data_IF_045603475240
#
_entry.id   IF_045603475240
#
_cell.length_a   1.000
_cell.length_b   1.000
_cell.length_c   1.000
_cell.angle_alpha   90.00
_cell.angle_beta   90.00
_cell.angle_gamma   90.00
#
_symmetry.space_group_name_H-M   'P 1'
#
loop_
_entity.id
_entity.type
_entity.pdbx_description
1 polymer ?
#
# COMPACT_ATOMS: atom_id res chain seq x y z
N UNK A 1 -16.77 7.61 -17.73
CA UNK A 1 -18.10 7.01 -16.87
C UNK A 1 -17.51 6.87 -15.61
N UNK A 2 -17.68 7.74 -14.85
CA UNK A 2 -17.10 7.01 -13.42
C UNK A 2 -17.51 5.84 -12.59
N UNK A 3 -18.89 6.17 -12.68
CA UNK A 3 -19.70 4.77 -12.23
C UNK A 3 -19.39 3.54 -12.91
N UNK A 4 -19.36 3.40 -14.20
CA UNK A 4 -18.45 2.43 -14.81
C UNK A 4 -17.63 2.05 -14.55
N UNK A 5 -16.16 2.56 -13.87
CA UNK A 5 -14.96 2.53 -13.52
C UNK A 5 -14.76 1.93 -12.52
N UNK A 6 -15.81 2.45 -10.85
CA UNK A 6 -15.75 1.86 -10.09
C UNK A 6 -16.28 0.35 -10.14
N UNK A 7 -17.60 0.24 -10.73
CA UNK A 7 -17.87 -1.20 -10.75
C UNK A 7 -16.96 -2.14 -11.35
N UNK A 8 -16.30 -1.74 -12.66
CA UNK A 8 -14.98 -2.87 -13.15
C UNK A 8 -14.07 -2.68 -11.91
N UNK A 9 -13.71 -1.28 -11.28
CA UNK A 9 -12.48 -1.70 -10.17
C UNK A 9 -13.34 -3.27 -8.80
N UNK A 10 -14.71 -3.10 -8.40
CA UNK A 10 -15.11 -3.81 -8.02
C UNK A 10 -15.17 -5.41 -8.78
N UNK A 11 -15.40 -5.34 -9.42
CA UNK A 11 -15.34 -6.57 -10.46
C UNK A 11 -13.98 -7.48 -9.94
N UNK A 12 -13.12 -6.39 -10.45
CA UNK A 12 -11.43 -6.73 -10.24
C UNK A 12 -11.02 -6.95 -8.97
N UNK A 13 -11.13 -6.58 -8.25
CA UNK A 13 -11.23 -6.80 -6.72
C UNK A 13 -11.84 -8.16 -6.09
N UNK A 14 -13.23 -8.53 -6.93
CA UNK A 14 -13.80 -9.58 -6.72
C UNK A 14 -13.20 -10.36 -7.26
N UNK A 15 -12.42 -10.36 -8.58
CA UNK A 15 -11.52 -11.71 -9.22
C UNK A 15 -10.47 -12.07 -9.04
N UNK A 16 -9.47 -10.96 -7.55
CA UNK A 16 -8.82 -11.16 -6.92
C UNK A 16 -8.74 -12.18 -6.42
N UNK A 17 -9.85 -11.82 -5.24
CA UNK A 17 -10.63 -12.92 -4.19
C UNK A 17 -10.52 -14.30 -4.28
N UNK A 18 -11.33 -14.39 -6.19
CA UNK A 18 -11.37 -15.32 -7.23
C UNK A 18 -10.56 -16.75 -7.35
N UNK A 19 -9.19 -16.06 -7.38
CA UNK A 19 -8.06 -16.34 -7.58
C UNK A 19 -7.17 -17.18 -6.33
N UNK A 20 -7.73 -16.95 -5.11
CA UNK A 20 -7.23 -17.65 -4.10
C UNK A 20 -8.25 -18.85 -3.74
N UNK A 21 -7.59 -19.88 -3.14
CA UNK A 21 -8.11 -21.04 -2.55
C UNK A 21 -8.76 -20.97 -1.47
N UNK A 22 -9.69 -21.89 -0.26
CA UNK A 22 -9.99 -21.75 0.48
C UNK A 22 -9.41 -21.59 1.23
N UNK A 23 -8.28 -21.85 1.38
CA UNK A 23 -7.09 -21.05 2.58
C UNK A 23 -6.50 -20.13 2.23
N UNK A 24 -7.04 -19.12 1.18
CA UNK A 24 -6.64 -17.86 1.14
C UNK A 24 -5.48 -17.41 0.52
N UNK A 25 -4.23 -19.13 0.72
CA UNK A 25 -2.91 -18.73 0.39
C UNK A 25 -2.26 -19.31 -0.68
N UNK A 26 -2.81 -20.24 -1.63
CA UNK A 26 -2.40 -20.57 -2.67
C UNK A 26 -3.59 -20.69 -3.78
N UNK A 27 -2.49 -19.52 -5.13
CA UNK A 27 -3.38 -19.29 -6.12
C UNK A 27 -2.92 -20.55 -6.98
N UNK A 28 -4.39 -21.04 -7.17
CA UNK A 28 -4.63 -22.53 -8.20
C UNK A 28 -4.23 -22.41 -8.97
N UNK A 29 -3.52 -23.59 -9.42
CA UNK A 29 -3.13 -23.96 -10.65
C UNK A 29 -3.56 -23.62 -12.02
N UNK A 30 -5.12 -23.47 -11.66
CA UNK A 30 -6.44 -22.96 -13.21
C UNK A 30 -6.56 -21.64 -12.68
N UNK A 31 -6.48 -21.22 -11.81
CA UNK A 31 -5.88 -19.15 -11.23
C UNK A 31 -4.51 -18.90 -11.94
N UNK A 32 -3.80 -19.41 -12.24
CA UNK A 32 -2.34 -18.51 -12.79
C UNK A 32 -2.38 -17.64 -13.78
N UNK A 33 -3.27 -17.99 -14.52
CA UNK A 33 -3.68 -17.22 -15.99
C UNK A 33 -4.18 -15.79 -15.64
N UNK A 34 -5.45 -15.86 -14.66
CA UNK A 34 -6.27 -15.15 -14.24
C UNK A 34 -5.16 -14.05 -13.23
N UNK A 35 -4.46 -14.53 -12.56
CA UNK A 35 -3.53 -13.56 -11.69
C UNK A 35 -2.40 -12.59 -12.66
N UNK A 36 -2.19 -13.82 -13.86
CA UNK A 36 -1.34 -12.74 -14.80
C UNK A 36 -1.72 -11.75 -15.46
N UNK A 37 -3.16 -12.04 -15.76
CA UNK A 37 -4.14 -11.15 -16.29
C UNK A 37 -4.11 -9.85 -15.23
N UNK A 38 -4.51 -10.05 -13.91
CA UNK A 38 -5.15 -9.21 -13.09
C UNK A 38 -3.50 -8.35 -12.71
N UNK A 39 -2.28 -8.70 -12.74
CA UNK A 39 -0.89 -8.32 -12.21
C UNK A 39 -0.75 -7.45 -13.12
N UNK A 40 -1.15 -8.03 -14.69
CA UNK A 40 -0.79 -6.98 -15.98
C UNK A 40 -1.90 -5.55 -15.61
N UNK A 41 -2.79 -5.50 -15.40
CA UNK A 41 -3.69 -4.70 -15.25
C UNK A 41 -3.52 -4.07 -14.06
N UNK A 42 -3.31 -4.23 -13.18
CA UNK A 42 -2.68 -3.43 -12.03
C UNK A 42 -1.30 -2.75 -12.45
N UNK A 43 -0.44 -3.21 -12.76
CA UNK A 43 0.80 -2.22 -13.58
C UNK A 43 0.45 -1.53 -14.58
N UNK A 44 -0.56 -1.77 -15.30
CA UNK A 44 -1.51 -0.85 -16.39
C UNK A 44 -1.71 0.17 -15.98
N UNK A 45 -1.89 0.81 -14.56
CA UNK A 45 -2.78 1.41 -13.87
C UNK A 45 -1.69 2.79 -13.29
N UNK A 46 -0.62 2.00 -12.95
CA UNK A 46 0.11 2.69 -12.18
C UNK A 46 0.71 4.22 -12.95
N UNK A 47 1.10 4.30 -13.65
CA UNK A 47 1.50 5.51 -14.62
C UNK A 47 0.00 6.39 -14.80
N UNK A 48 -0.89 6.03 -14.44
CA UNK A 48 -2.27 7.10 -14.23
C UNK A 48 -1.85 7.56 -12.47
N UNK A 49 -1.95 7.05 -11.61
CA UNK A 49 -1.54 7.46 -10.44
C UNK A 49 -0.53 8.65 -10.24
N UNK A 50 0.61 8.30 -11.00
CA UNK A 50 2.10 8.80 -10.52
C UNK A 50 1.62 9.70 -11.92
N UNK A 51 0.96 10.14 -13.07
CA UNK A 51 0.22 11.04 -13.76
C UNK A 51 -0.35 12.45 -12.81
N UNK A 52 -1.25 11.99 -12.04
CA UNK A 52 -2.07 12.87 -10.94
C UNK A 52 -1.30 13.44 -10.20
N UNK A 53 -0.41 12.35 -9.35
CA UNK A 53 0.80 13.07 -8.49
C UNK A 53 1.73 14.04 -8.95
N UNK A 54 2.37 14.04 -10.57
CA UNK A 54 2.94 14.89 -10.93
C UNK A 54 1.80 16.30 -11.35
N UNK A 55 0.80 15.97 -11.85
CA UNK A 55 -0.05 17.36 -12.53
C UNK A 55 -0.53 18.19 -11.19
N UNK A 56 -0.75 17.26 -10.16
CA UNK A 56 -1.20 18.15 -8.74
C UNK A 56 0.28 18.89 -8.30
N UNK A 57 1.36 18.72 -8.35
CA UNK A 57 2.26 18.92 -7.79
C UNK A 57 2.82 19.70 -8.81
N UNK A 58 2.42 20.16 -10.48
CA UNK A 58 2.43 21.11 -11.59
C UNK A 58 1.35 22.30 -11.04
N UNK A 59 0.17 22.18 -10.36
CA UNK A 59 -0.46 23.18 -9.81
C UNK A 59 -1.69 22.89 -10.98
N UNK A 60 -1.72 21.88 -11.65
CA UNK A 60 -2.66 21.74 -12.54
C UNK A 60 -4.25 21.51 -11.88
N UNK A 61 -5.41 21.68 -12.19
CA UNK A 61 -7.17 21.41 -11.86
C UNK A 61 -6.91 19.71 -12.13
N UNK A 62 -7.07 18.84 -10.64
CA UNK A 62 -7.35 17.18 -10.94
C UNK A 62 -8.17 17.07 -10.38
N UNK A 63 -9.39 17.72 -10.15
CA UNK A 63 -10.14 16.91 -9.10
C UNK A 63 -11.20 16.20 -9.92
N UNK A 64 -11.33 16.08 -11.20
CA UNK A 64 -12.15 15.30 -12.14
C UNK A 64 -11.42 13.99 -12.27
N UNK A 65 -9.63 13.45 -11.57
CA UNK A 65 -9.09 12.24 -11.44
C UNK A 65 -8.94 11.94 -10.15
N UNK A 66 -9.47 12.59 -9.35
CA UNK A 66 -9.34 12.42 -7.56
C UNK A 66 -10.31 10.87 -7.50
N UNK A 67 -11.23 10.81 -7.65
CA UNK A 67 -11.85 9.62 -7.47
C UNK A 67 -11.64 8.42 -8.06
N UNK A 68 -11.16 8.47 -9.53
CA UNK A 68 -10.12 7.61 -10.65
C UNK A 68 -8.91 7.20 -9.42
N UNK A 69 -8.49 8.09 -9.45
CA UNK A 69 -6.88 7.85 -7.89
C UNK A 69 -7.69 7.12 -7.49
N UNK A 70 -8.15 7.42 -6.24
CA UNK A 70 -8.82 6.34 -5.22
C UNK A 70 -9.21 5.08 -5.77
N UNK A 71 -9.86 4.80 -6.87
CA UNK A 71 -10.71 3.76 -7.32
C UNK A 71 -8.78 2.92 -7.58
N UNK A 72 -7.93 3.68 -8.42
CA UNK A 72 -6.80 2.59 -8.50
C UNK A 72 -6.21 2.02 -7.44
N UNK A 73 -5.93 2.79 -6.46
CA UNK A 73 -5.22 2.88 -5.57
C UNK A 73 -5.86 1.38 -4.67
N UNK A 74 -7.21 1.48 -4.64
CA UNK A 74 -8.09 0.52 -3.93
C UNK A 74 -7.68 -0.84 -4.61
N UNK A 75 -7.73 -0.93 -6.19
CA UNK A 75 -7.60 -2.45 -6.31
C UNK A 75 -5.92 -2.65 -6.30
N UNK A 76 -4.82 -1.59 -6.59
CA UNK A 76 -3.55 -1.56 -6.33
C UNK A 76 -3.43 -2.35 -4.72
N UNK A 77 -3.87 -1.66 -3.88
CA UNK A 77 -4.17 -2.62 -2.59
C UNK A 77 -4.60 -3.54 -2.34
N UNK A 78 -5.68 -3.74 -2.93
CA UNK A 78 -6.55 -5.17 -3.11
C UNK A 78 -5.66 -6.51 -3.50
N UNK A 79 -4.50 -5.90 -4.27
CA UNK A 79 -4.05 -7.17 -5.02
C UNK A 79 -2.47 -7.14 -4.30
N UNK A 80 -2.40 -6.36 -3.26
CA UNK A 80 -1.02 -6.70 -3.29
C UNK A 80 -0.79 -7.28 -1.83
N UNK A 81 -2.43 -7.05 -0.89
CA UNK A 81 -2.80 -7.74 -0.24
C UNK A 81 -3.41 -9.27 -0.17
N UNK A 82 -4.14 -9.52 -1.36
CA UNK A 82 -4.46 -10.90 -1.60
C UNK A 82 -3.06 -11.56 -1.73
N UNK A 83 -2.14 -10.85 -2.34
CA UNK A 83 -0.74 -11.68 -2.41
C UNK A 83 0.45 -11.73 -1.66
N UNK A 84 0.31 -10.99 -0.40
CA UNK A 84 1.22 -10.62 0.84
C UNK A 84 2.26 -11.79 0.99
N UNK A 85 1.56 -13.18 0.30
CA UNK A 85 2.03 -14.11 1.36
C UNK A 85 3.17 -14.16 0.29
N UNK A 86 3.05 -14.06 -1.33
CA UNK A 86 3.60 -14.24 -2.50
C UNK A 86 5.00 -13.20 -2.14
N UNK A 87 4.94 -11.91 -2.15
CA UNK A 87 5.56 -10.75 -1.36
C UNK A 87 6.41 -11.15 -0.46
N UNK A 88 5.67 -11.49 0.59
CA UNK A 88 6.27 -11.87 1.92
C UNK A 88 7.70 -12.87 1.50
N UNK A 89 7.39 -13.78 0.53
CA UNK A 89 8.66 -14.88 0.26
C UNK A 89 9.51 -14.35 -0.52
N UNK A 90 9.50 -13.36 -0.98
CA UNK A 90 10.55 -12.84 -1.91
C UNK A 90 10.11 -12.67 -3.38
N UNK A 91 9.01 -13.76 -3.40
CA UNK A 91 8.36 -13.86 -5.25
C UNK A 91 8.59 -13.08 -6.34
N UNK A 92 9.66 -13.18 -7.39
CA UNK A 92 10.17 -11.84 -8.05
C UNK A 92 9.01 -11.07 -8.56
N UNK A 93 8.31 -12.28 -9.21
CA UNK A 93 6.92 -11.98 -9.79
C UNK A 93 6.03 -10.82 -9.43
N UNK A 94 5.96 -10.98 -7.77
CA UNK A 94 5.01 -10.23 -6.96
C UNK A 94 5.45 -8.89 -6.52
N UNK A 95 7.39 -8.73 -6.18
CA UNK A 95 8.08 -8.07 -5.72
C UNK A 95 7.55 -6.30 -5.96
N UNK A 96 6.57 -6.76 -7.54
CA UNK A 96 6.86 -5.54 -8.19
C UNK A 96 5.58 -4.34 -7.77
N UNK A 97 4.77 -5.22 -6.99
CA UNK A 97 3.69 -4.45 -5.83
C UNK A 97 4.09 -4.09 -4.89
N UNK A 98 5.49 -4.34 -4.47
CA UNK A 98 5.87 -3.66 -3.29
C UNK A 98 6.25 -1.79 -3.85
N UNK A 99 6.55 -1.51 -4.61
CA UNK A 99 6.73 -0.30 -5.48
C UNK A 99 5.60 0.58 -6.13
N UNK A 100 4.75 -0.10 -6.07
CA UNK A 100 3.06 0.09 -6.48
C UNK A 100 2.73 0.48 -5.22
N UNK A 101 2.68 0.13 -4.23
CA UNK A 101 2.35 0.17 -2.42
C UNK A 101 3.04 1.81 -2.04
N UNK A 102 4.36 1.96 -2.61
CA UNK A 102 5.35 2.82 -2.20
C UNK A 102 4.17 4.41 -3.17
N UNK A 103 4.10 3.83 -4.17
CA UNK A 103 3.60 5.18 -5.02
C UNK A 103 1.86 5.55 -4.56
N UNK A 104 1.30 4.34 -4.01
CA UNK A 104 0.23 4.90 -3.39
C UNK A 104 0.64 5.77 -1.97
N UNK A 105 1.51 5.07 -1.26
CA UNK A 105 1.56 5.51 -0.27
C UNK A 105 2.25 7.02 -0.07
N UNK A 106 2.68 7.80 -1.49
CA UNK A 106 3.49 8.93 -1.29
C UNK A 106 2.72 9.62 -2.05
N UNK A 107 1.32 9.15 -2.36
CA UNK A 107 0.05 9.82 -3.02
C UNK A 107 -0.15 10.98 -1.78
N UNK A 108 -0.37 12.49 -2.16
CA UNK A 108 -0.75 14.01 -1.25
C UNK A 108 -1.74 13.67 -0.44
N UNK A 109 -2.83 12.84 -1.41
CA UNK A 109 -4.15 12.93 0.03
C UNK A 109 -3.71 11.80 0.70
N UNK A 110 -3.95 11.91 2.11
CA UNK A 110 -3.77 11.13 3.33
C UNK A 110 -5.15 10.07 3.30
N UNK A 111 -6.33 10.42 2.88
CA UNK A 111 -6.98 9.11 2.48
C UNK A 111 -6.23 7.88 1.38
N UNK A 112 -5.42 8.52 0.23
CA UNK A 112 -5.32 7.40 -0.96
C UNK A 112 -3.82 7.07 0.15
N UNK A 113 -3.20 7.83 0.65
CA UNK A 113 -1.89 7.13 1.55
C UNK A 113 -2.44 6.46 2.28
N UNK A 114 -3.17 6.63 2.65
CA UNK A 114 -3.97 5.49 4.11
C UNK A 114 -4.20 4.48 4.04
N UNK A 115 -4.45 4.19 2.56
CA UNK A 115 -5.35 2.50 2.30
C UNK A 115 -4.29 1.59 1.95
N UNK A 116 -3.00 2.39 1.95
CA UNK A 116 -2.02 1.12 2.16
C UNK A 116 -1.07 0.53 3.23
N UNK A 117 -1.91 1.38 4.78
CA UNK A 117 -1.51 1.41 5.99
C UNK A 117 -1.71 -0.23 6.53
N UNK A 118 -2.82 -0.94 5.91
CA UNK A 118 -3.14 -2.30 6.70
C UNK A 118 -2.35 -3.14 5.41
N UNK A 119 -1.47 -3.14 4.43
CA UNK A 119 -0.66 -4.18 3.84
C UNK A 119 0.97 -3.67 4.57
N UNK A 120 1.22 -2.45 5.04
CA UNK A 120 2.42 -2.22 5.54
C UNK A 120 2.59 -2.85 7.20
N UNK A 121 1.78 -2.84 7.64
CA UNK A 121 1.28 -3.61 9.13
C UNK A 121 1.16 -5.39 8.72
N UNK A 122 0.44 -5.67 7.88
CA UNK A 122 0.64 -7.18 7.72
C UNK A 122 2.23 -7.67 7.47
N UNK A 123 2.61 -7.38 5.85
CA UNK A 123 4.18 -7.30 6.00
C UNK A 123 5.04 -7.12 6.68
N UNK A 124 5.04 -6.47 7.99
CA UNK A 124 5.62 -6.04 8.54
C UNK A 124 5.78 -7.25 9.72
N UNK A 125 4.69 -7.48 10.26
CA UNK A 125 4.11 -8.56 11.03
C UNK A 125 4.79 -9.96 11.06
N UNK A 126 4.31 -9.95 9.09
CA UNK A 126 4.86 -11.56 8.20
C UNK A 126 6.62 -11.84 8.61
N UNK A 127 7.03 -10.65 8.38
CA UNK A 127 8.64 -10.71 8.17
C UNK A 127 9.22 -10.57 9.65
N UNK A 128 8.48 -10.07 10.87
CA UNK A 128 9.39 -9.70 12.26
C UNK A 128 8.99 -11.33 12.99
N UNK A 129 7.76 -11.63 12.86
CA UNK A 129 6.89 -12.63 13.68
C UNK A 129 6.39 -14.00 12.73
N UNK A 130 7.04 -13.57 11.57
CA UNK A 130 6.73 -14.90 10.46
C UNK A 130 5.01 -15.58 10.66
N UNK A 131 4.07 -14.35 11.16
CA UNK A 131 2.81 -15.06 10.88
C UNK A 131 1.92 -13.94 10.12
N UNK A 132 1.32 -13.72 9.89
CA UNK A 132 0.18 -12.84 9.40
C UNK A 132 -1.12 -12.71 10.20
N UNK A 133 -0.51 -11.42 10.73
CA UNK A 133 -1.99 -11.25 11.90
C UNK A 133 -3.37 -11.43 11.47
N UNK A 134 -3.63 -11.20 10.45
CA UNK A 134 -5.18 -11.26 10.13
C UNK A 134 -5.88 -12.45 9.69
N UNK A 135 -5.06 -13.58 9.86
CA UNK A 135 -5.22 -15.01 9.70
C UNK A 135 -4.51 -15.61 10.25
N UNK A 136 -3.50 -15.28 11.30
CA UNK A 136 -3.05 -15.78 12.44
C UNK A 136 -2.11 -16.90 11.95
N UNK A 137 -1.84 -17.08 10.35
CA UNK A 137 -1.40 -18.23 9.76
C UNK A 137 0.46 -17.90 9.74
N UNK A 138 1.00 -18.96 9.88
CA UNK A 138 2.55 -19.17 9.76
C UNK A 138 3.31 -19.36 8.37
N UNK A 139 3.85 -17.99 7.81
CA UNK A 139 4.26 -17.87 6.61
C UNK A 139 5.90 -17.95 6.08
N UNK A 140 6.59 -17.60 7.51
CA UNK A 140 7.85 -17.31 7.41
C UNK A 140 8.12 -18.11 8.78
N UNK A 141 9.72 -19.20 8.06
CA UNK A 141 10.33 -20.06 9.41
C UNK A 141 11.24 -19.19 9.74
N UNK A 142 12.61 -19.79 9.86
CA UNK A 142 13.68 -19.30 10.28
C UNK A 142 14.45 -18.47 9.09
N UNK A 143 14.23 -18.06 7.89
CA UNK A 143 14.89 -17.75 6.87
C UNK A 143 14.10 -16.03 6.88
N UNK A 144 14.20 -15.64 8.04
CA UNK A 144 12.96 -13.88 8.34
C UNK A 144 14.17 -13.16 8.08
N UNK A 145 15.76 -13.15 8.17
CA UNK A 145 16.74 -12.45 8.76
C UNK A 145 16.76 -11.65 7.18
N UNK A 146 16.77 -12.46 5.72
CA UNK A 146 17.28 -12.34 4.75
C UNK A 146 16.37 -11.75 3.64
N UNK A 147 15.06 -11.63 4.30
CA UNK A 147 14.05 -11.39 3.75
C UNK A 147 13.87 -9.76 4.43
N UNK A 148 13.79 -9.41 5.73
CA UNK A 148 13.69 -8.67 6.07
C UNK A 148 15.40 -7.43 5.73
N UNK A 149 16.25 -7.44 5.52
CA UNK A 149 17.61 -7.28 4.61
C UNK A 149 16.71 -6.55 3.31
N UNK A 150 16.34 -7.71 2.63
CA UNK A 150 15.75 -7.40 1.34
C UNK A 150 14.00 -5.96 1.55
N UNK A 151 13.85 -5.98 2.39
CA UNK A 151 12.63 -5.66 2.54
C UNK A 151 12.96 -3.89 3.43
N UNK A 152 14.35 -3.62 3.52
CA UNK A 152 14.74 -2.49 4.21
C UNK A 152 14.67 -1.41 3.48
N UNK A 153 15.23 -1.31 2.30
CA UNK A 153 14.83 -0.25 1.55
C UNK A 153 13.36 0.05 1.10
N UNK A 154 12.47 -0.63 0.72
CA UNK A 154 11.03 -0.34 0.75
C UNK A 154 10.80 0.78 2.22
N UNK A 155 11.05 -0.35 3.08
CA UNK A 155 10.59 0.56 4.71
C UNK A 155 11.04 1.39 4.83
N UNK A 156 12.45 2.06 4.29
CA UNK A 156 13.29 3.06 4.17
C UNK A 156 12.31 4.10 3.35
N UNK A 157 12.13 3.98 2.13
CA UNK A 157 10.95 4.77 1.46
C UNK A 157 9.75 4.89 1.87
N UNK A 158 9.40 4.57 2.11
CA UNK A 158 7.74 4.74 2.95
C UNK A 158 8.05 5.04 4.15
N UNK A 159 8.84 5.68 5.41
CA UNK A 159 9.13 6.58 6.39
C UNK A 159 9.11 7.78 5.36
N UNK A 160 10.51 7.77 4.37
CA UNK A 160 10.62 9.44 3.82
C UNK A 160 9.17 9.84 3.03
N UNK A 161 8.40 9.11 2.66
CA UNK A 161 7.34 9.61 2.04
C UNK A 161 5.91 10.43 3.30
N UNK A 162 5.95 9.18 4.30
CA UNK A 162 5.31 9.07 5.38
C UNK A 162 5.51 10.56 6.28
N UNK A 163 7.04 10.82 6.40
CA UNK A 163 7.16 12.37 7.09
C UNK A 163 6.64 13.40 6.47
N UNK A 164 6.88 13.19 5.23
CA UNK A 164 6.53 13.99 4.32
C UNK A 164 4.44 14.94 4.62
N UNK A 165 4.05 13.94 4.93
CA UNK A 165 2.43 14.15 5.32
C UNK A 165 2.29 14.53 7.43
N UNK A 166 3.14 14.53 7.83
CA UNK A 166 3.47 14.96 9.10
C UNK A 166 3.88 16.07 9.65
N UNK A 167 4.24 16.44 8.62
CA UNK A 167 5.38 18.36 8.90
C UNK A 167 3.86 19.13 8.58
N UNK A 168 4.18 20.20 10.02
CA UNK A 168 2.92 21.40 9.91
C UNK A 168 3.15 22.14 8.69
N UNK A 169 2.18 22.74 7.88
CA UNK A 169 2.43 23.87 6.96
C UNK A 169 2.55 24.86 7.40
N UNK A 170 3.39 25.49 6.90
CA UNK A 170 3.59 27.39 7.73
C UNK A 170 2.21 28.10 8.11
N UNK A 171 0.98 27.65 7.00
CA UNK A 171 -0.02 28.33 7.77
C UNK A 171 -0.88 27.99 9.02
N UNK A 172 -0.45 26.78 9.66
CA UNK A 172 -1.27 26.15 10.57
C UNK A 172 -1.53 26.86 11.59
N UNK A 173 -1.34 27.81 12.10
CA UNK A 173 -1.97 29.33 13.14
C UNK A 173 -2.89 29.64 12.10
N UNK A 174 -3.14 29.82 11.26
CA UNK A 174 -4.46 30.02 10.60
C UNK A 174 -5.60 28.58 10.46
N UNK A 175 -5.24 27.94 10.68
CA UNK A 175 -5.79 26.04 10.61
C UNK A 175 -7.65 26.78 11.86
N UNK A 176 -8.48 26.09 11.00
CA UNK A 176 -9.58 25.90 12.45
C UNK A 176 -9.41 25.06 13.50
N UNK A 177 -10.56 24.58 14.43
CA UNK A 177 -10.23 23.30 14.90
C UNK A 177 -10.05 22.32 14.85
N UNK A 178 -11.34 22.33 13.48
CA UNK A 178 -11.68 20.96 12.64
C UNK A 178 -10.21 20.56 11.72
N UNK A 179 -9.38 20.91 11.64
CA UNK A 179 -8.39 21.12 10.57
C UNK A 179 -7.34 20.33 11.76
N UNK A 180 -6.92 21.65 12.62
CA UNK A 180 -6.11 20.52 13.70
C UNK A 180 -6.59 19.39 14.22
N UNK A 181 -7.94 19.11 14.56
CA UNK A 181 -8.56 17.66 15.06
C UNK A 181 -8.27 16.25 13.80
N UNK A 182 -8.21 16.91 12.42
CA UNK A 182 -8.03 16.05 11.27
C UNK A 182 -6.59 15.71 11.08
N UNK A 183 -5.50 16.50 10.93
CA UNK A 183 -4.53 16.60 11.27
C UNK A 183 -3.68 15.89 11.94
N UNK A 184 -4.32 16.23 13.59
CA UNK A 184 -4.01 15.30 14.65
C UNK A 184 -4.36 13.21 14.32
N UNK A 185 -5.95 13.45 13.81
CA UNK A 185 -6.09 11.80 13.24
C UNK A 185 -5.36 11.54 11.83
N UNK A 186 -4.36 12.17 11.54
CA UNK A 186 -3.62 11.47 10.76
C UNK A 186 -2.46 11.46 11.08
N UNK A 187 -1.83 12.33 12.23
CA UNK A 187 -0.75 12.08 12.74
C UNK A 187 -1.08 10.45 13.67
N UNK A 188 -1.28 10.44 14.31
CA UNK A 188 -2.10 9.14 14.50
C UNK A 188 -1.63 7.82 13.86
N UNK A 189 -2.31 8.08 13.09
CA UNK A 189 -2.31 6.94 11.95
C UNK A 189 -0.83 6.54 10.99
N UNK A 190 -0.36 7.49 11.06
CA UNK A 190 0.77 7.45 10.30
C UNK A 190 2.36 6.74 11.67
N UNK A 191 1.73 7.15 13.00
CA UNK A 191 2.17 7.48 13.89
C UNK A 191 2.26 5.64 14.18
N UNK A 192 1.66 4.66 14.25
CA UNK A 192 1.30 3.94 13.60
C UNK A 192 2.06 2.47 13.11
N UNK A 193 1.95 3.71 11.74
CA UNK A 193 2.50 2.56 10.51
C UNK A 193 3.93 3.10 10.83
N UNK A 194 4.56 3.88 11.17
CA UNK A 194 6.08 4.59 11.45
C UNK A 194 6.97 3.65 12.32
N UNK A 195 5.99 2.93 13.55
CA UNK A 195 6.44 2.10 14.37
C UNK A 195 6.43 0.80 14.01
N UNK A 196 5.45 0.10 12.94
CA UNK A 196 5.73 -1.31 12.14
C UNK A 196 7.05 -0.84 11.07
N UNK A 197 7.36 0.11 10.72
CA UNK A 197 8.14 0.29 10.19
C UNK A 197 9.40 -0.12 10.49
N UNK A 198 9.60 1.00 11.90
CA UNK A 198 11.23 0.99 12.73
C UNK A 198 10.87 -0.84 13.35
N UNK A 199 10.15 -2.03 12.91
CA UNK A 199 10.69 -3.22 13.59
C UNK A 199 10.75 -3.68 12.76
N UNK A 200 11.40 -3.30 11.28
CA UNK A 200 11.93 -4.05 9.87
C UNK A 200 13.48 -3.41 9.71
N UNK A 201 13.48 -1.43 9.96
CA UNK A 201 14.45 -0.94 10.14
C UNK A 201 15.69 -0.81 11.12
N UNK A 202 14.68 -1.46 12.07
CA UNK A 202 15.76 -1.58 13.81
C UNK A 202 15.95 0.13 14.24
N UNK A 203 16.34 0.02 15.09
CA UNK A 203 16.60 1.15 15.98
C UNK A 203 17.59 2.26 15.52
N UNK A 204 18.37 1.76 14.76
CA UNK A 204 19.47 2.78 14.53
C UNK A 204 19.21 3.60 13.01
N UNK A 205 17.96 3.60 12.94
CA UNK A 205 17.37 4.54 11.44
C UNK A 205 16.46 5.65 12.05
N UNK A 206 15.64 5.49 13.06
CA UNK A 206 15.41 6.34 14.10
C UNK A 206 15.87 7.96 14.08
N UNK A 207 15.95 8.80 13.01
CA UNK A 207 16.18 10.26 13.58
C UNK A 207 15.50 11.09 14.18
#
# INVERSE_FOLDING_TARGET
DMEVFDMAVDVMCTLVNCTLSENVEVITPEAVELVNMLMGSALSLRPRLLQYVSDTKAGKDVIEMEDMVKSIAKFLVEISEAYIFYIAKGQSDFLVMVEAMLEVASHPDNEVSSMTFGFWYRLSKILVIGVDPDTEMKVLGEMRQPLIEMFNPAFSKLVGHLIEHVVFADDVDSWSKGDHKDFRKVRYTISDTLTDANLILGPDTTL
#
